data_IF_688139718125
#
_entry.id   IF_688139718125
#
_cell.length_a   1.000
_cell.length_b   1.000
_cell.length_c   1.000
_cell.angle_alpha   90.00
_cell.angle_beta   90.00
_cell.angle_gamma   90.00
#
_symmetry.space_group_name_H-M   'P 1'
#
loop_
_entity.id
_entity.type
_entity.pdbx_description
1 polymer ?
#
# COMPACT_ATOMS: atom_id res chain seq x y z
N UNK A 1 -3.68 6.29 -11.95
CA UNK A 1 -3.58 7.16 -11.06
C UNK A 1 -4.90 6.76 -9.52
N UNK A 2 -4.55 7.49 -8.84
CA UNK A 2 -5.63 7.06 -7.69
C UNK A 2 -6.64 7.48 -7.06
N UNK A 3 -7.28 7.78 -8.74
CA UNK A 3 -8.92 8.30 -8.57
C UNK A 3 -9.63 7.69 -7.66
N UNK A 4 -9.46 6.06 -7.37
CA UNK A 4 -10.45 5.41 -6.92
C UNK A 4 -10.24 5.20 -5.74
N UNK A 5 -9.20 5.87 -5.04
CA UNK A 5 -8.99 5.47 -3.65
C UNK A 5 -10.02 5.55 -2.81
N UNK A 6 -10.60 6.85 -2.68
CA UNK A 6 -12.09 7.10 -1.76
C UNK A 6 -12.88 6.18 -1.98
N UNK A 7 -13.11 5.44 -3.08
CA UNK A 7 -14.27 4.89 -3.10
C UNK A 7 -14.11 3.48 -2.88
N UNK A 8 -12.68 2.59 -2.82
CA UNK A 8 -12.16 1.55 -2.80
C UNK A 8 -12.78 1.50 -0.97
N UNK A 9 -11.44 2.44 -0.30
CA UNK A 9 -11.40 2.57 0.99
C UNK A 9 -12.84 2.91 1.50
N UNK A 10 -13.92 3.47 1.25
CA UNK A 10 -15.11 3.57 1.91
C UNK A 10 -16.01 2.02 1.68
N UNK A 11 -15.83 1.66 0.43
CA UNK A 11 -16.32 0.10 -0.03
C UNK A 11 -15.91 -0.91 1.23
N UNK A 12 -14.62 -0.84 0.91
CA UNK A 12 -13.49 -2.15 2.28
C UNK A 12 -14.46 -1.55 3.60
N UNK A 13 -14.01 -0.53 3.90
CA UNK A 13 -14.16 -0.13 5.65
C UNK A 13 -15.93 -0.27 5.75
N UNK A 14 -16.80 -0.15 4.78
CA UNK A 14 -18.50 -0.58 4.72
C UNK A 14 -18.46 -2.41 5.19
N UNK A 15 -17.60 -2.57 3.89
CA UNK A 15 -17.35 -4.23 4.61
C UNK A 15 -16.80 -5.27 5.78
N UNK A 16 -15.90 -4.14 6.28
CA UNK A 16 -15.57 -4.47 7.62
C UNK A 16 -16.38 -4.18 8.25
N UNK A 17 -17.07 -3.21 7.90
CA UNK A 17 -18.11 -3.15 9.67
C UNK A 17 -19.37 -4.18 9.39
N UNK A 18 -19.81 -4.32 8.64
CA UNK A 18 -20.36 -5.80 7.91
C UNK A 18 -20.26 -7.05 8.49
N UNK A 19 -18.88 -7.29 8.60
CA UNK A 19 -18.09 -8.43 9.30
C UNK A 19 -17.79 -8.31 10.06
N UNK A 20 -17.60 -7.80 10.97
CA UNK A 20 -16.49 -7.00 12.29
C UNK A 20 -14.77 -7.70 12.15
N UNK A 21 -14.46 -7.45 11.20
CA UNK A 21 -13.47 -7.63 10.44
C UNK A 21 -12.50 -5.82 10.49
N UNK A 22 -11.01 -6.17 11.01
CA UNK A 22 -10.31 -4.64 10.59
C UNK A 22 -10.69 -4.25 9.32
N UNK A 23 -11.11 -2.75 9.12
CA UNK A 23 -10.79 -2.72 7.67
C UNK A 23 -9.30 -2.99 6.94
N UNK A 24 -8.40 -3.03 7.54
CA UNK A 24 -6.76 -3.19 6.88
C UNK A 24 -7.34 -4.74 6.29
N UNK A 25 -7.87 -5.41 6.83
CA UNK A 25 -8.14 -6.92 5.94
C UNK A 25 -8.43 -7.07 4.71
N UNK A 26 -9.38 -6.01 4.28
CA UNK A 26 -10.11 -5.97 2.95
C UNK A 26 -8.73 -4.90 1.86
N UNK A 27 -8.54 -4.16 2.87
CA UNK A 27 -7.78 -2.98 2.05
C UNK A 27 -6.40 -3.21 1.54
N UNK A 28 -5.42 -4.53 2.28
CA UNK A 28 -4.46 -4.30 1.96
C UNK A 28 -3.71 -5.60 1.26
N UNK A 29 -4.71 -6.68 1.38
CA UNK A 29 -4.15 -7.60 1.46
C UNK A 29 -5.77 -8.66 0.26
N UNK A 30 -5.53 -9.21 -1.17
CA UNK A 30 -6.51 -9.64 -1.67
C UNK A 30 -7.56 -10.52 -1.30
N UNK A 31 -8.08 -10.80 -1.77
CA UNK A 31 -9.60 -11.61 -0.89
C UNK A 31 -9.32 -13.12 -1.68
N UNK A 32 -7.89 -13.65 -1.89
CA UNK A 32 -7.63 -14.78 -2.89
C UNK A 32 -7.18 -15.24 -0.52
N UNK A 33 -6.85 -16.71 -1.10
CA UNK A 33 -6.81 -18.05 -0.20
C UNK A 33 -5.32 -17.07 0.76
N UNK A 34 -4.31 -17.18 -0.42
CA UNK A 34 -2.90 -16.61 0.51
C UNK A 34 -3.04 -15.24 1.15
N UNK A 35 -4.16 -14.34 0.53
CA UNK A 35 -3.77 -13.11 1.02
C UNK A 35 -4.91 -13.36 1.98
N UNK A 36 -6.04 -13.80 2.28
CA UNK A 36 -6.35 -14.09 3.47
C UNK A 36 -5.45 -13.99 4.67
N UNK A 37 -4.68 -15.61 4.11
CA UNK A 37 -3.71 -15.97 5.62
C UNK A 37 -2.99 -15.04 5.77
N UNK A 38 -2.42 -13.84 4.62
CA UNK A 38 -1.74 -13.13 4.97
C UNK A 38 -2.13 -12.07 5.68
N UNK A 39 -3.40 -11.59 5.43
CA UNK A 39 -4.27 -10.64 6.35
C UNK A 39 -4.15 -11.11 7.72
N UNK A 40 -4.28 -11.91 7.90
CA UNK A 40 -5.29 -13.09 9.26
C UNK A 40 -3.58 -12.51 10.05
N UNK A 41 -2.79 -13.22 9.55
CA UNK A 41 -1.39 -13.72 10.31
C UNK A 41 -0.65 -11.93 10.75
N UNK A 42 -0.65 -11.30 9.38
CA UNK A 42 -0.50 -9.01 10.05
C UNK A 42 -1.50 -8.57 10.85
N UNK A 43 -2.25 -9.03 10.93
CA UNK A 43 -3.35 -8.57 12.25
C UNK A 43 -2.63 -9.30 13.24
N UNK A 44 -2.98 -10.67 13.47
CA UNK A 44 -2.15 -11.57 14.51
C UNK A 44 -0.73 -10.51 14.85
N UNK A 45 0.27 -9.69 14.45
CA UNK A 45 1.47 -9.48 14.51
C UNK A 45 1.04 -7.90 15.59
N UNK A 46 0.06 -7.05 14.72
CA UNK A 46 0.04 -5.49 14.98
C UNK A 46 -0.69 -5.94 16.52
N UNK A 47 -1.38 -6.93 16.65
CA UNK A 47 -2.37 -7.10 17.78
C UNK A 47 -1.26 -7.60 19.32
N UNK A 48 -0.21 -8.15 18.95
CA UNK A 48 0.40 -7.87 19.84
C UNK A 48 1.79 -6.94 19.94
N UNK A 49 1.70 -5.98 19.41
CA UNK A 49 2.46 -4.76 19.46
C UNK A 49 1.78 -4.08 20.56
N UNK A 50 3.04 -3.25 21.49
CA UNK A 50 2.00 -3.01 23.46
C UNK A 50 1.93 -1.17 22.95
N UNK A 51 3.02 -0.40 21.61
CA UNK A 51 2.71 0.63 21.46
C UNK A 51 1.77 0.26 20.48
N UNK A 52 0.73 1.03 20.55
CA UNK A 52 -0.72 1.26 19.63
C UNK A 52 -0.73 2.71 19.30
N UNK A 53 -0.62 2.66 17.64
CA UNK A 53 -0.93 4.25 17.37
C UNK A 53 -2.45 4.86 17.95
N UNK A 54 -2.54 5.84 18.08
CA UNK A 54 -3.56 6.94 18.72
C UNK A 54 -5.10 6.93 17.14
N UNK A 55 -6.05 6.51 17.44
CA UNK A 55 -7.38 6.36 16.74
C UNK A 55 -7.48 7.95 15.67
N UNK A 56 -6.76 7.17 14.73
CA UNK A 56 -7.01 8.47 13.25
C UNK A 56 -8.68 9.34 14.03
N UNK A 57 -8.62 10.74 13.84
CA UNK A 57 -10.35 11.30 13.67
C UNK A 57 -10.50 10.94 12.21
N UNK A 58 -11.82 11.50 11.98
CA UNK A 58 -12.43 11.36 10.95
C UNK A 58 -11.97 12.61 10.14
N UNK A 59 -11.59 13.95 10.66
CA UNK A 59 -11.70 15.34 10.22
C UNK A 59 -10.49 14.89 9.41
N UNK A 60 -9.07 14.07 10.56
CA UNK A 60 -7.80 13.88 9.62
C UNK A 60 -8.08 12.90 8.23
N UNK A 61 -8.77 11.62 8.94
CA UNK A 61 -9.01 11.09 7.25
C UNK A 61 -9.41 11.73 6.33
N UNK A 62 -10.71 12.20 6.55
CA UNK A 62 -11.43 12.76 5.40
C UNK A 62 -9.71 14.32 5.02
N UNK A 63 -8.92 14.95 5.23
CA UNK A 63 -8.68 15.75 4.49
C UNK A 63 -7.36 15.09 4.13
N UNK A 64 -6.76 13.63 4.77
CA UNK A 64 -5.92 12.88 3.74
C UNK A 64 -6.55 12.27 2.19
N UNK A 65 -7.52 12.08 2.42
CA UNK A 65 -8.18 11.73 1.26
C UNK A 65 -7.94 12.52 0.35
N UNK A 66 -8.41 13.96 0.70
CA UNK A 66 -8.94 15.23 -0.14
C UNK A 66 -7.49 15.31 -0.77
N UNK A 67 -6.29 15.34 0.33
CA UNK A 67 -4.90 15.66 -0.09
C UNK A 67 -4.69 14.63 -1.25
N UNK A 68 -5.17 13.65 -1.18
CA UNK A 68 -4.79 12.57 -1.97
C UNK A 68 -5.42 12.83 -3.05
N UNK A 69 -6.48 12.94 -3.22
CA UNK A 69 -7.43 12.95 -4.62
C UNK A 69 -6.95 14.53 -5.61
N UNK A 70 -6.10 15.71 -4.46
CA UNK A 70 -6.06 17.08 -5.12
C UNK A 70 -4.66 16.72 -6.03
N UNK A 71 -3.84 15.78 -5.31
CA UNK A 71 -2.29 15.30 -5.84
C UNK A 71 -2.33 14.98 -6.66
N UNK A 72 -3.34 13.47 -6.73
CA UNK A 72 -3.35 12.90 -7.78
C UNK A 72 -4.19 13.19 -8.92
N UNK A 73 -4.78 14.58 -9.26
CA UNK A 73 -4.91 14.89 -10.55
C UNK A 73 -4.34 15.91 -10.74
N UNK A 74 -2.71 16.47 -10.24
CA UNK A 74 -1.94 17.43 -11.13
C UNK A 74 -1.42 16.54 -12.05
N UNK A 75 -0.37 17.61 -12.94
CA UNK A 75 0.42 16.99 -14.14
C UNK A 75 1.41 16.41 -12.89
N UNK A 76 2.14 15.35 -14.12
CA UNK A 76 3.26 14.70 -13.30
C UNK A 76 4.74 15.14 -12.99
N UNK A 77 5.02 15.34 -12.28
CA UNK A 77 6.47 16.04 -11.45
C UNK A 77 7.37 15.37 -12.87
N UNK A 78 8.74 16.11 -12.60
CA UNK A 78 9.69 15.63 -13.31
C UNK A 78 10.73 15.00 -12.13
N UNK A 79 10.57 13.61 -12.28
CA UNK A 79 11.40 12.35 -11.50
C UNK A 79 12.57 12.43 -12.69
N UNK A 80 12.88 13.19 -13.52
CA UNK A 80 14.56 13.46 -13.98
C UNK A 80 15.83 13.44 -12.64
N UNK A 81 15.28 14.54 -11.70
CA UNK A 81 15.90 14.64 -10.95
C UNK A 81 16.94 14.20 -9.58
N UNK A 82 15.70 13.39 -10.08
CA UNK A 82 16.13 12.18 -8.64
C UNK A 82 17.23 11.20 -8.94
N UNK A 83 18.14 11.51 -8.56
CA UNK A 83 19.61 10.67 -8.86
C UNK A 83 20.20 9.67 -7.74
N UNK A 84 19.37 9.53 -6.54
CA UNK A 84 19.66 8.54 -5.84
C UNK A 84 19.24 7.33 -6.35
N UNK A 85 19.59 6.14 -5.92
CA UNK A 85 18.74 5.26 -6.02
C UNK A 85 17.36 4.98 -5.75
N UNK A 86 16.43 4.07 -6.00
CA UNK A 86 15.17 4.33 -5.86
C UNK A 86 14.55 2.91 -5.53
N UNK A 87 14.36 2.35 -4.64
CA UNK A 87 13.42 1.16 -5.17
C UNK A 87 11.71 1.22 -4.76
N UNK A 88 11.01 0.63 -5.95
CA UNK A 88 9.74 0.86 -6.27
C UNK A 88 9.10 -0.59 -5.72
N UNK A 89 7.90 -0.83 -4.55
CA UNK A 89 7.63 -2.08 -4.40
C UNK A 89 6.44 -1.93 -4.29
N UNK A 90 5.51 -2.56 -5.28
CA UNK A 90 4.24 -3.38 -5.12
C UNK A 90 3.77 -4.23 -5.51
N UNK A 91 2.58 -4.55 -5.03
CA UNK A 91 1.47 -5.98 -5.11
C UNK A 91 1.35 -5.91 -6.72
N UNK A 92 1.15 -7.15 -7.59
CA UNK A 92 0.05 -7.17 -8.99
C UNK A 92 -1.17 -7.08 -8.85
N UNK A 93 -1.63 -6.79 -7.27
CA UNK A 93 -3.13 -6.75 -7.20
C UNK A 93 -3.65 -5.52 -6.48
N UNK A 94 -2.78 -4.67 -5.96
CA UNK A 94 -2.93 -3.69 -5.65
C UNK A 94 -4.37 -2.20 -6.39
N UNK A 95 -5.33 -2.73 -5.64
CA UNK A 95 -6.76 -2.15 -5.64
C UNK A 95 -6.64 -0.61 -5.26
N UNK A 96 -5.46 0.17 -4.18
CA UNK A 96 -5.59 1.75 -3.30
C UNK A 96 -4.72 2.55 -4.85
N UNK A 97 -3.29 1.63 -4.80
CA UNK A 97 -2.33 2.47 -5.65
C UNK A 97 -1.94 1.43 -7.02
N UNK A 98 -2.73 1.41 -7.87
CA UNK A 98 -2.80 0.60 -8.94
C UNK A 98 -1.06 -0.21 -9.50
N UNK A 99 -1.18 -1.08 -9.42
CA UNK A 99 0.60 -1.57 -9.84
C UNK A 99 0.96 -0.95 -11.46
N UNK A 100 0.41 -0.61 -12.28
CA UNK A 100 0.38 -0.11 -13.36
C UNK A 100 1.70 1.29 -12.76
N UNK A 101 0.77 2.60 -11.61
CA UNK A 101 2.00 3.49 -11.26
C UNK A 101 3.65 3.21 -10.84
N UNK A 102 3.32 1.82 -10.23
CA UNK A 102 4.89 1.27 -9.86
C UNK A 102 5.83 1.28 -10.91
N UNK A 103 4.74 0.56 -12.50
CA UNK A 103 5.94 0.75 -13.66
C UNK A 103 6.25 2.43 -14.52
N UNK A 104 5.24 2.90 -14.26
CA UNK A 104 5.39 4.75 -14.50
C UNK A 104 6.10 5.06 -14.01
N UNK A 105 6.68 5.02 -12.33
CA UNK A 105 7.56 5.15 -11.60
C UNK A 105 9.05 4.66 -11.99
N UNK A 106 8.92 3.73 -12.32
CA UNK A 106 10.04 2.85 -12.43
C UNK A 106 10.94 3.60 -13.90
N UNK A 107 10.14 3.62 -14.93
CA UNK A 107 10.77 3.98 -15.87
C UNK A 107 10.32 5.44 -16.07
N UNK A 108 10.42 6.30 -14.98
CA UNK A 108 10.42 7.58 -15.22
C UNK A 108 11.55 8.37 -14.29
N UNK A 109 12.04 6.94 -13.37
CA UNK A 109 13.04 7.37 -12.36
C UNK A 109 14.57 6.85 -13.04
N UNK A 110 15.46 7.66 -12.85
CA UNK A 110 16.95 7.37 -13.34
C UNK A 110 17.19 5.85 -12.86
N UNK A 111 17.28 5.97 -11.61
CA UNK A 111 17.94 4.81 -11.14
C UNK A 111 17.07 3.78 -10.28
N UNK A 112 16.32 3.74 -10.69
CA UNK A 112 14.97 2.48 -10.10
C UNK A 112 15.18 1.39 -10.39
N UNK A 113 14.56 0.70 -9.41
CA UNK A 113 14.86 -0.78 -8.61
C UNK A 113 13.38 -0.93 -8.99
N UNK A 114 12.39 -1.84 -9.51
CA UNK A 114 11.33 -2.08 -9.14
C UNK A 114 11.19 -4.06 -8.53
N UNK A 115 10.69 -3.75 -7.96
CA UNK A 115 9.86 -5.43 -7.45
C UNK A 115 8.45 -5.09 -7.32
N UNK A 116 8.00 -6.46 -7.88
CA UNK A 116 6.57 -6.73 -8.17
C UNK A 116 5.94 -7.69 -7.13
N UNK A 117 5.62 -8.09 -6.30
CA UNK A 117 5.19 -9.13 -5.73
C UNK A 117 4.07 -9.99 -6.22
N UNK A 118 3.85 -11.06 -6.52
CA UNK A 118 2.77 -11.69 -7.02
C UNK A 118 1.52 -11.80 -6.16
N UNK A 119 0.13 -11.96 -6.40
CA UNK A 119 -0.67 -12.15 -5.52
C UNK A 119 -1.06 -11.13 -4.19
N UNK A 120 -0.47 -10.20 -4.68
CA UNK A 120 -0.56 -9.14 -3.62
C UNK A 120 -0.89 -7.77 -3.64
N UNK A 121 -1.73 -7.42 -2.78
CA UNK A 121 -2.71 -6.24 -2.50
C UNK A 121 -1.29 -4.84 -2.29
N UNK A 122 -2.51 -4.24 -1.61
CA UNK A 122 -1.41 -2.79 -0.97
C UNK A 122 -0.70 -3.05 0.07
N UNK A 123 -0.76 -3.83 1.11
CA UNK A 123 0.34 -4.58 1.77
C UNK A 123 1.27 -5.47 1.14
N UNK A 124 1.31 -5.62 0.00
CA UNK A 124 2.22 -6.44 -0.75
C UNK A 124 3.39 -6.81 0.33
N UNK A 125 4.63 -5.54 0.69
CA UNK A 125 5.49 -5.45 1.56
C UNK A 125 5.22 -6.10 3.32
N UNK A 126 3.94 -6.40 3.69
CA UNK A 126 3.64 -7.24 4.83
C UNK A 126 3.47 -8.40 4.53
N UNK A 127 2.76 -9.21 3.46
CA UNK A 127 3.00 -10.31 3.06
C UNK A 127 4.05 -11.03 2.62
N UNK A 128 4.56 -10.15 1.95
CA UNK A 128 6.61 -11.15 1.56
C UNK A 128 7.06 -10.12 2.71
N UNK A 129 6.97 -10.06 3.77
CA UNK A 129 7.97 -9.09 4.74
C UNK A 129 9.32 -10.27 5.33
N UNK A 130 9.11 -11.99 4.89
CA UNK A 130 10.28 -12.42 5.19
C UNK A 130 11.40 -12.21 3.59
N UNK A 131 10.67 -11.66 3.00
CA UNK A 131 11.64 -10.99 1.66
C UNK A 131 12.24 -10.32 1.73
N UNK A 132 11.08 -9.11 2.10
CA UNK A 132 11.33 -7.37 1.43
C UNK A 132 12.30 -6.93 2.38
N UNK A 133 12.48 -7.61 3.45
CA UNK A 133 12.90 -6.73 4.90
C UNK A 133 14.66 -7.40 4.47
N UNK A 134 14.86 -8.67 4.46
CA UNK A 134 16.38 -8.90 3.95
C UNK A 134 16.20 -7.55 2.90
N UNK A 135 16.04 -7.69 1.78
CA UNK A 135 16.70 -7.15 0.78
C UNK A 135 16.21 -5.57 1.05
N UNK A 136 15.54 -4.83 1.75
CA UNK A 136 15.13 -3.58 2.39
C UNK A 136 16.96 -3.08 2.92
N UNK A 137 17.54 -4.24 3.61
CA UNK A 137 18.50 -4.10 4.28
C UNK A 137 19.36 -3.91 3.78
N UNK A 138 19.67 -4.94 2.42
CA UNK A 138 20.74 -4.80 1.60
C UNK A 138 21.02 -3.67 0.77
N UNK A 139 19.54 -3.25 0.44
CA UNK A 139 19.32 -1.73 -0.79
C UNK A 139 19.55 -0.49 0.18
N UNK A 140 19.49 -0.32 1.78
CA UNK A 140 19.73 0.74 2.15
C UNK A 140 21.61 0.62 2.91
N UNK A 141 22.22 -0.19 2.46
CA UNK A 141 23.85 -0.83 2.77
C UNK A 141 24.57 0.43 1.59
#
# INVERSE_FOLDING_TARGET
GIKNVAKITYWDMFRAFLTGRDPKYYLFFPMIEQGKKAANDFLKRIARTEDKDDKIKLSSFQRQLKAIGVWGSREKDDLSKIKIPVWVVNGDNDRMVPTPNSYDLAERLPNAHLTIYPDAGHGGVFQYHEVFVPEAIEFFK
#
